data_IF_540312934546
#
_entry.id   IF_540312934546
#
_cell.length_a   1.000
_cell.length_b   1.000
_cell.length_c   1.000
_cell.angle_alpha   90.00
_cell.angle_beta   90.00
_cell.angle_gamma   90.00
#
_symmetry.space_group_name_H-M   'P 1'
#
loop_
_entity.id
_entity.type
_entity.pdbx_description
1 polymer ?
#
# COMPACT_ATOMS: atom_id res chain seq x y z
N UNK A 1 0.97 -44.62 24.54
CA UNK A 1 1.97 -43.51 24.26
C UNK A 1 0.87 -42.64 23.33
N UNK A 2 0.35 -41.51 23.93
CA UNK A 2 -0.76 -40.94 22.71
C UNK A 2 0.13 -39.68 21.95
N UNK A 3 0.46 -39.92 21.26
CA UNK A 3 1.15 -38.45 19.72
C UNK A 3 0.09 -38.13 19.55
N UNK A 4 -0.41 -37.45 20.07
CA UNK A 4 -1.42 -36.15 19.17
C UNK A 4 -0.63 -34.67 18.95
N UNK A 5 -0.38 -34.81 17.52
CA UNK A 5 0.33 -33.73 17.06
C UNK A 5 -1.15 -32.84 16.40
N UNK A 6 -1.63 -32.27 17.55
CA UNK A 6 -2.79 -31.23 17.62
C UNK A 6 -1.76 -30.00 16.77
N UNK A 7 -2.42 -29.59 15.15
CA UNK A 7 -2.01 -28.40 14.45
C UNK A 7 -2.53 -27.14 15.15
N UNK A 8 -1.67 -26.29 16.01
CA UNK A 8 -2.32 -25.10 16.94
C UNK A 8 -2.44 -24.19 15.82
N UNK A 9 -2.07 -23.84 14.54
CA UNK A 9 -2.73 -23.22 13.53
C UNK A 9 -4.04 -23.28 12.91
N UNK A 10 -4.85 -22.70 14.15
CA UNK A 10 -6.48 -22.70 13.63
C UNK A 10 -6.21 -21.19 13.41
N UNK A 11 -6.53 -20.83 12.10
CA UNK A 11 -6.82 -19.53 11.83
C UNK A 11 -8.64 -19.14 11.69
N UNK A 12 -8.63 -18.02 12.16
CA UNK A 12 -10.33 -17.85 12.43
C UNK A 12 -11.19 -18.06 10.91
N UNK A 13 -12.11 -19.02 10.72
CA UNK A 13 -12.32 -19.42 9.60
C UNK A 13 -14.01 -18.37 9.34
N UNK A 14 -13.70 -16.19 9.73
CA UNK A 14 -14.45 -15.91 9.41
C UNK A 14 -13.43 -14.68 9.08
N UNK A 15 -12.74 -14.43 8.74
CA UNK A 15 -11.94 -14.05 8.59
C UNK A 15 -10.80 -14.08 7.22
N UNK A 16 -10.76 -13.45 6.27
CA UNK A 16 -9.49 -13.78 5.06
C UNK A 16 -8.28 -13.40 5.46
N UNK A 17 -7.37 -14.36 5.73
CA UNK A 17 -6.01 -14.28 5.88
C UNK A 17 -4.86 -14.52 4.18
N UNK A 18 -3.72 -14.42 4.87
CA UNK A 18 -2.88 -14.33 3.55
C UNK A 18 -2.62 -15.72 2.86
N UNK A 19 -2.86 -16.70 3.96
CA UNK A 19 -2.43 -18.13 4.02
C UNK A 19 -3.57 -19.14 3.29
N UNK A 20 -4.90 -18.72 3.08
CA UNK A 20 -5.83 -18.83 2.46
C UNK A 20 -6.91 -18.38 1.74
N UNK A 21 -6.62 -17.20 1.17
CA UNK A 21 -7.61 -15.99 0.46
C UNK A 21 -6.59 -16.68 -1.25
N UNK A 22 -5.51 -16.52 -1.38
CA UNK A 22 -4.60 -16.73 -2.51
C UNK A 22 -4.60 -17.70 -3.05
N UNK A 23 -5.68 -18.45 -3.82
CA UNK A 23 -6.05 -19.48 -4.59
C UNK A 23 -6.21 -20.03 -6.11
N UNK A 24 -6.74 -18.73 -6.47
CA UNK A 24 -7.12 -18.52 -7.86
C UNK A 24 -6.41 -17.07 -8.56
N UNK A 25 -6.75 -16.76 -9.74
CA UNK A 25 -6.57 -15.62 -10.22
C UNK A 25 -7.16 -14.19 -9.96
N UNK A 26 -8.48 -14.97 -9.93
CA UNK A 26 -9.29 -13.70 -9.36
C UNK A 26 -9.49 -13.74 -7.95
N UNK A 27 -8.67 -13.85 -7.12
CA UNK A 27 -8.01 -13.73 -5.95
C UNK A 27 -7.18 -12.58 -5.54
N UNK A 28 -6.05 -12.91 -6.91
CA UNK A 28 -4.97 -12.17 -6.99
C UNK A 28 -5.48 -10.52 -7.74
N UNK A 29 -6.37 -10.90 -8.54
CA UNK A 29 -7.02 -9.37 -8.64
C UNK A 29 -8.09 -8.46 -7.90
N UNK A 30 -8.79 -9.75 -7.14
CA UNK A 30 -9.56 -9.02 -6.11
C UNK A 30 -8.50 -8.19 -5.11
N UNK A 31 -7.55 -9.01 -4.57
CA UNK A 31 -6.56 -8.38 -3.64
C UNK A 31 -5.69 -7.10 -3.53
N UNK A 32 -5.29 -6.89 -5.35
CA UNK A 32 -4.98 -5.60 -6.14
C UNK A 32 -6.44 -4.63 -5.96
N UNK A 33 -7.37 -5.02 -5.95
CA UNK A 33 -8.60 -3.96 -6.01
C UNK A 33 -9.06 -3.46 -4.77
N UNK A 34 -8.51 -4.45 -3.69
CA UNK A 34 -8.50 -4.06 -2.23
C UNK A 34 -7.04 -3.19 -2.00
N UNK A 35 -6.69 -2.90 -2.87
CA UNK A 35 -5.26 -1.92 -2.49
C UNK A 35 -5.35 -0.91 -3.21
N UNK A 36 -5.89 -0.75 -4.40
CA UNK A 36 -6.77 0.91 -5.09
C UNK A 36 -8.02 1.11 -4.25
N UNK A 37 -8.80 0.32 -3.43
CA UNK A 37 -9.95 0.60 -2.70
C UNK A 37 -9.23 1.85 -1.27
N UNK A 38 -8.30 1.01 -0.81
CA UNK A 38 -7.45 2.40 -0.03
C UNK A 38 -7.23 3.93 -0.63
N UNK A 39 -7.02 3.72 -1.60
CA UNK A 39 -6.74 5.35 -2.43
C UNK A 39 -7.99 5.96 -2.21
N UNK A 40 -9.24 5.61 -2.43
CA UNK A 40 -10.38 5.96 -1.94
C UNK A 40 -10.81 6.84 -0.62
N UNK A 41 -9.92 6.53 0.59
CA UNK A 41 -10.03 6.62 1.82
C UNK A 41 -9.75 8.71 1.72
N UNK A 42 -10.46 8.95 3.12
CA UNK A 42 -10.30 10.65 2.73
C UNK A 42 -8.93 10.75 3.24
N UNK A 43 -8.37 10.27 4.26
CA UNK A 43 -6.74 10.52 4.05
C UNK A 43 -6.03 10.23 3.35
N UNK A 44 -6.09 9.38 2.42
CA UNK A 44 -5.48 9.15 1.16
C UNK A 44 -5.70 9.70 0.39
N UNK A 45 -6.22 9.66 -1.14
CA UNK A 45 -6.69 10.39 -2.04
C UNK A 45 -8.25 11.19 -1.93
N UNK A 46 -9.22 10.27 -1.38
CA UNK A 46 -10.36 10.60 -1.23
C UNK A 46 -10.88 12.22 -1.24
N UNK A 47 -9.99 13.02 -0.32
CA UNK A 47 -10.42 14.47 -0.27
C UNK A 47 -9.17 15.00 -0.58
N UNK A 48 -8.75 14.37 -1.79
CA UNK A 48 -8.02 15.57 -2.59
C UNK A 48 -7.60 16.62 -2.62
N UNK A 49 -9.00 17.20 -2.84
CA UNK A 49 -9.54 18.92 -3.36
C UNK A 49 -8.59 19.38 -1.35
N UNK A 50 -8.56 18.83 -0.72
CA UNK A 50 -8.10 19.50 0.75
C UNK A 50 -6.37 19.57 0.39
N UNK A 51 -5.89 19.33 -0.44
CA UNK A 51 -4.43 19.69 -0.42
C UNK A 51 -4.06 20.92 -0.93
N UNK A 52 -5.71 21.64 -2.00
CA UNK A 52 -5.28 22.36 -2.66
C UNK A 52 -5.57 24.06 -1.62
N UNK A 53 -6.13 23.68 -0.73
CA UNK A 53 -6.34 24.23 0.42
C UNK A 53 -4.89 24.62 1.41
N UNK A 54 -3.79 23.56 1.34
CA UNK A 54 -3.05 23.76 1.88
C UNK A 54 -1.92 24.63 0.86
N UNK A 55 -1.92 25.00 -0.43
CA UNK A 55 -1.71 26.06 -0.88
C UNK A 55 -2.34 27.43 -1.45
N UNK A 56 -2.22 28.41 -1.56
CA UNK A 56 -3.07 29.51 -1.48
C UNK A 56 -4.47 29.46 -2.60
N UNK A 57 -4.86 28.28 -3.63
CA UNK A 57 -5.46 27.79 -4.46
C UNK A 57 -7.03 27.80 -4.18
N UNK A 58 -7.44 27.29 -3.10
CA UNK A 58 -8.53 27.21 -2.79
C UNK A 58 -8.94 27.38 -1.61
N UNK A 59 -9.92 28.11 -0.77
CA UNK A 59 -10.35 27.98 0.24
C UNK A 59 -11.76 26.92 0.59
N UNK A 60 -11.79 26.40 1.68
CA UNK A 60 -12.75 25.45 1.91
C UNK A 60 -13.50 26.22 3.23
N UNK A 61 -15.27 25.39 3.27
CA UNK A 61 -16.32 26.03 4.24
C UNK A 61 -15.41 25.51 5.57
N UNK A 62 -14.94 24.14 5.62
CA UNK A 62 -14.65 23.33 6.55
C UNK A 62 -12.89 23.71 7.17
N UNK A 63 -12.63 24.54 8.66
CA UNK A 63 -11.45 24.74 9.17
C UNK A 63 -11.06 23.39 9.25
N UNK A 64 -10.01 23.29 8.35
CA UNK A 64 -9.05 21.98 8.62
C UNK A 64 -7.84 22.91 9.05
N UNK A 65 -7.27 21.93 10.43
CA UNK A 65 -6.18 22.86 11.23
C UNK A 65 -4.99 22.28 10.44
N UNK A 66 -4.68 21.83 9.69
CA UNK A 66 -3.71 22.05 8.55
C UNK A 66 -3.82 23.25 7.67
N UNK A 67 -4.51 23.27 7.62
CA UNK A 67 -4.70 25.11 6.48
C UNK A 67 -3.94 26.08 7.16
N UNK A 68 -4.46 25.80 8.81
CA UNK A 68 -4.27 27.55 9.30
C UNK A 68 -3.04 27.18 9.91
N UNK A 69 -1.93 25.92 9.50
CA UNK A 69 -0.84 26.00 10.50
C UNK A 69 -0.78 26.09 11.85
N UNK A 70 -2.06 25.44 12.15
CA UNK A 70 -2.34 25.13 13.64
C UNK A 70 -2.23 23.75 14.05
N UNK A 71 -1.52 22.80 13.37
CA UNK A 71 -1.82 21.35 13.56
C UNK A 71 -0.55 21.18 14.82
N UNK A 72 -0.52 20.25 15.60
CA UNK A 72 0.42 19.79 16.76
C UNK A 72 0.93 18.38 15.59
N UNK A 73 1.96 17.29 16.46
CA UNK A 73 1.90 16.59 16.28
C UNK A 73 1.21 15.28 17.11
N UNK A 74 0.01 15.52 17.64
CA UNK A 74 -1.49 15.41 18.32
C UNK A 74 -2.78 15.53 17.51
N UNK A 75 -2.53 15.98 16.14
CA UNK A 75 -3.56 16.28 15.84
C UNK A 75 -4.11 14.88 14.98
N UNK A 76 -5.15 14.56 15.03
CA UNK A 76 -5.89 12.84 14.65
C UNK A 76 -5.71 12.95 13.03
N UNK A 77 -5.77 14.29 12.44
CA UNK A 77 -5.79 14.41 11.22
C UNK A 77 -4.60 14.10 10.78
N UNK A 78 -3.57 14.32 11.11
CA UNK A 78 -2.07 13.81 11.08
C UNK A 78 -1.97 12.58 11.35
N UNK A 79 -2.81 12.19 12.10
CA UNK A 79 -1.99 10.82 12.69
C UNK A 79 -2.99 9.44 11.58
N UNK A 80 -4.09 10.46 11.63
CA UNK A 80 -5.19 9.42 10.34
C UNK A 80 -4.08 9.36 8.71
N UNK A 81 -3.67 10.20 8.06
CA UNK A 81 -2.75 10.14 7.09
C UNK A 81 -1.70 9.14 7.02
N UNK A 82 -0.80 9.59 8.25
CA UNK A 82 0.25 8.67 8.24
C UNK A 82 -0.20 7.11 8.37
N UNK A 83 -1.03 6.75 9.63
CA UNK A 83 -1.72 5.27 9.48
C UNK A 83 -2.23 4.72 8.15
N UNK A 84 -3.15 5.95 7.35
CA UNK A 84 -3.80 5.22 6.25
C UNK A 84 -2.70 4.96 5.20
N UNK A 85 -1.89 5.44 5.28
CA UNK A 85 -0.56 5.24 3.83
C UNK A 85 0.40 4.37 4.53
N UNK A 86 0.81 3.77 5.85
CA UNK A 86 1.08 2.97 6.12
C UNK A 86 0.69 1.43 5.83
N UNK A 87 -1.35 1.60 6.62
CA UNK A 87 -1.95 0.43 6.30
C UNK A 87 -1.88 0.52 4.76
N UNK A 88 -2.09 1.21 3.39
CA UNK A 88 -1.95 1.05 2.29
C UNK A 88 -0.56 -0.04 2.30
N UNK A 89 0.74 0.21 2.52
CA UNK A 89 2.20 0.00 2.35
C UNK A 89 1.84 -1.21 2.58
N UNK A 90 1.53 -1.24 4.03
CA UNK A 90 1.50 -2.89 4.41
C UNK A 90 0.48 -3.71 3.40
N UNK A 91 -0.11 -3.34 3.21
CA UNK A 91 -1.03 -4.12 2.46
C UNK A 91 -0.61 -4.60 1.26
N UNK A 92 -0.06 -3.39 0.35
CA UNK A 92 0.85 -3.76 -1.06
C UNK A 92 1.84 -5.03 -0.55
N UNK A 93 2.30 -4.68 0.13
CA UNK A 93 3.66 -5.73 1.07
C UNK A 93 2.84 -7.04 0.85
N UNK A 94 2.28 -7.06 1.46
CA UNK A 94 1.56 -8.48 1.88
C UNK A 94 0.85 -9.19 0.24
N UNK A 95 0.61 -8.28 -0.29
CA UNK A 95 -0.20 -8.46 -1.81
C UNK A 95 1.32 -8.77 -2.53
N UNK A 96 2.36 -8.35 -2.65
CA UNK A 96 3.32 -8.54 -3.13
C UNK A 96 4.13 -9.97 -2.74
N UNK A 97 4.37 -10.62 -1.09
CA UNK A 97 4.24 -11.70 -1.00
C UNK A 97 3.29 -12.60 -1.69
N UNK A 98 2.29 -12.87 -1.08
CA UNK A 98 1.41 -13.21 -1.43
C UNK A 98 1.11 -14.06 -3.00
N UNK A 99 1.39 -13.00 -3.71
CA UNK A 99 0.97 -13.13 -5.24
C UNK A 99 2.48 -14.03 -5.96
N UNK A 100 3.82 -13.48 -5.45
CA UNK A 100 4.86 -13.82 -5.45
C UNK A 100 4.97 -15.97 -5.11
N UNK A 101 3.71 -16.15 -4.53
CA UNK A 101 3.64 -17.48 -3.74
C UNK A 101 2.84 -17.94 -4.65
N UNK A 102 2.26 -17.32 -5.33
CA UNK A 102 0.88 -18.38 -6.27
C UNK A 102 1.24 -18.91 -7.45
N UNK A 103 3.02 -19.14 -7.63
CA UNK A 103 3.48 -20.11 -8.57
C UNK A 103 2.73 -21.39 -8.95
N UNK A 104 2.63 -21.66 -10.27
CA UNK A 104 1.49 -22.73 -10.75
C UNK A 104 0.59 -22.77 -10.23
N UNK A 105 -0.21 -21.56 -10.15
CA UNK A 105 -1.47 -21.35 -9.97
C UNK A 105 -2.38 -20.25 -10.55
N UNK A 106 -1.02 -19.06 -10.63
CA UNK A 106 -1.16 -18.32 -12.34
C UNK A 106 0.31 -18.40 -12.81
N UNK A 107 0.15 -17.79 -14.23
CA UNK A 107 1.42 -16.99 -15.02
C UNK A 107 2.58 -15.95 -14.45
N UNK A 108 3.37 -16.86 -14.72
CA UNK A 108 5.07 -15.65 -14.42
C UNK A 108 4.65 -14.48 -14.88
N UNK A 109 4.41 -14.01 -15.86
CA UNK A 109 4.15 -12.81 -16.45
C UNK A 109 2.53 -12.40 -15.60
N UNK A 110 1.42 -12.80 -15.35
CA UNK A 110 0.51 -12.45 -14.17
C UNK A 110 1.06 -12.05 -13.04
N UNK A 111 2.04 -12.75 -12.84
CA UNK A 111 2.57 -12.61 -11.27
C UNK A 111 3.71 -11.30 -11.31
N UNK A 112 4.34 -10.86 -12.44
CA UNK A 112 5.25 -9.97 -12.39
C UNK A 112 3.75 -8.40 -13.32
N UNK A 113 2.80 -8.63 -13.79
CA UNK A 113 1.94 -7.83 -13.92
C UNK A 113 1.55 -6.72 -12.95
N UNK A 114 0.77 -8.05 -11.46
CA UNK A 114 0.53 -7.75 -10.74
C UNK A 114 1.37 -7.29 -9.40
N UNK A 115 2.55 -7.56 -9.14
CA UNK A 115 3.75 -7.20 -8.97
C UNK A 115 3.90 -5.31 -9.14
N UNK A 116 4.14 -5.50 -10.23
CA UNK A 116 4.43 -4.33 -10.81
C UNK A 116 3.62 -2.94 -10.87
N UNK A 117 2.41 -3.85 -10.84
CA UNK A 117 1.23 -2.49 -10.56
C UNK A 117 0.64 -1.88 -8.74
N UNK A 118 1.25 -3.53 -7.60
CA UNK A 118 1.18 -3.18 -6.50
C UNK A 118 2.59 -2.15 -6.74
N UNK A 119 3.83 -2.50 -6.75
CA UNK A 119 4.74 -1.68 -6.43
C UNK A 119 4.30 -0.19 -7.30
N UNK A 120 3.70 0.29 -8.54
CA UNK A 120 3.13 1.69 -8.76
C UNK A 120 2.34 2.03 -7.17
N UNK A 121 1.73 1.20 -6.93
CA UNK A 121 0.51 1.83 -5.55
C UNK A 121 1.73 1.69 -4.39
N UNK A 122 2.37 1.42 -4.14
CA UNK A 122 3.46 1.58 -3.14
C UNK A 122 4.23 2.93 -3.04
N UNK A 123 4.88 3.04 -4.50
CA UNK A 123 5.65 4.27 -4.52
C UNK A 123 4.65 5.78 -4.45
N UNK A 124 3.03 5.29 -4.81
CA UNK A 124 2.21 6.39 -4.56
C UNK A 124 1.94 6.64 -2.27
N UNK A 125 1.67 5.78 -2.31
CA UNK A 125 1.46 5.79 -0.83
C UNK A 125 3.27 6.79 -0.12
N UNK A 126 3.99 6.09 -0.81
CA UNK A 126 5.40 6.69 -0.58
C UNK A 126 5.65 7.66 -0.61
N UNK A 127 5.41 8.38 -1.64
CA UNK A 127 5.43 9.68 -2.26
C UNK A 127 4.71 10.41 -1.62
N UNK A 128 2.91 10.46 -0.99
CA UNK A 128 2.58 11.08 -0.12
C UNK A 128 3.11 11.39 1.25
N UNK A 129 3.64 10.26 1.77
CA UNK A 129 4.07 10.25 2.99
C UNK A 129 5.22 11.08 3.09
N UNK A 130 6.06 10.94 2.04
CA UNK A 130 7.25 11.62 2.06
C UNK A 130 7.06 13.32 1.67
N UNK A 131 5.89 13.68 1.15
CA UNK A 131 5.42 15.11 0.86
C UNK A 131 4.72 15.70 2.08
N UNK A 132 4.43 15.20 2.50
CA UNK A 132 3.63 15.56 4.00
C UNK A 132 4.71 15.41 5.51
N UNK A 133 5.47 14.58 5.56
CA UNK A 133 6.45 14.48 6.50
C UNK A 133 7.93 13.99 6.37
N UNK A 134 8.50 14.04 5.10
CA UNK A 134 9.71 14.53 4.88
C UNK A 134 10.29 12.86 4.73
N UNK A 135 11.95 12.56 5.48
CA UNK A 135 11.97 11.25 5.23
C UNK A 135 11.22 10.32 6.70
N UNK A 136 10.84 8.63 6.49
CA UNK A 136 9.84 8.13 7.04
C UNK A 136 10.84 6.82 6.66
N UNK A 137 10.11 6.20 7.92
CA UNK A 137 10.77 4.39 7.67
C UNK A 137 10.30 3.99 6.62
N UNK A 138 10.93 2.85 5.94
CA UNK A 138 10.58 2.38 4.58
C UNK A 138 10.89 0.73 5.00
N UNK A 139 9.74 -0.02 4.70
CA UNK A 139 9.51 -1.23 4.64
C UNK A 139 8.86 -1.45 3.04
N UNK A 140 9.23 -2.55 3.04
CA UNK A 140 9.49 -3.54 1.74
C UNK A 140 8.65 -5.03 1.58
N UNK A 141 8.58 -5.21 0.80
CA UNK A 141 8.00 -6.94 0.87
C UNK A 141 8.49 -8.01 1.89
N UNK A 142 10.11 -7.97 1.96
CA UNK A 142 11.04 -8.48 2.83
C UNK A 142 10.60 -8.62 3.98
N UNK A 143 9.88 -7.42 4.46
CA UNK A 143 9.69 -6.91 5.92
C UNK A 143 8.45 -7.84 6.65
N UNK A 144 8.66 -8.91 7.78
CA UNK A 144 7.05 -9.62 7.61
C UNK A 144 6.86 -9.25 9.02
N UNK A 145 5.58 -8.41 9.14
CA UNK A 145 5.15 -7.83 10.04
C UNK A 145 4.48 -8.53 11.72
N UNK A 146 4.16 -9.61 10.66
CA UNK A 146 3.96 -10.79 11.90
C UNK A 146 5.03 -11.35 12.63
N UNK A 147 6.08 -11.97 11.74
CA UNK A 147 7.13 -12.06 12.47
C UNK A 147 8.39 -11.41 13.40
N UNK A 148 8.42 -10.04 12.58
CA UNK A 148 8.63 -9.15 13.07
C UNK A 148 8.68 -7.85 13.65
N UNK A 149 7.11 -8.40 14.48
CA UNK A 149 6.34 -7.43 15.07
C UNK A 149 6.85 -6.62 16.63
N UNK A 150 7.86 -7.52 17.39
CA UNK A 150 8.43 -6.26 18.67
C UNK A 150 9.95 -5.60 17.87
N UNK A 151 10.14 -6.09 16.25
CA UNK A 151 11.32 -5.27 15.70
C UNK A 151 11.25 -4.30 14.92
N UNK A 152 9.64 -3.80 14.36
CA UNK A 152 8.94 -2.80 13.31
C UNK A 152 9.56 -1.08 13.71
N UNK A 153 10.44 -1.38 14.62
CA UNK A 153 10.89 0.27 14.80
C UNK A 153 11.92 0.63 14.32
N UNK A 154 11.94 0.57 12.73
CA UNK A 154 12.72 1.23 12.11
C UNK A 154 13.05 2.81 12.27
N UNK A 155 13.83 3.09 12.34
CA UNK A 155 14.22 5.00 12.23
C UNK A 155 13.62 5.35 10.97
N UNK A 156 13.60 6.81 11.38
CA UNK A 156 13.39 7.45 9.51
C UNK A 156 14.80 7.13 8.64
N UNK A 157 14.15 6.65 7.65
CA UNK A 157 15.10 6.45 6.23
C UNK A 157 14.96 8.34 5.42
N UNK A 158 16.83 8.49 5.29
CA UNK A 158 16.67 9.97 4.25
C UNK A 158 15.22 10.48 3.74
N UNK A 159 15.15 11.28 3.33
CA UNK A 159 14.05 11.58 2.42
C UNK A 159 14.65 11.42 0.81
N UNK A 160 15.78 11.47 0.76
CA UNK A 160 16.83 11.06 -0.39
C UNK A 160 17.11 9.04 -0.61
N UNK A 161 16.31 8.61 0.18
CA UNK A 161 17.01 6.98 0.40
C UNK A 161 15.12 6.88 -0.10
N UNK A 162 14.18 7.22 0.59
CA UNK A 162 12.89 6.70 0.37
C UNK A 162 12.53 7.19 -0.89
N UNK A 163 12.77 8.19 -1.77
CA UNK A 163 12.95 9.21 -3.23
C UNK A 163 13.30 7.83 -4.27
N UNK A 164 14.80 7.42 -3.82
CA UNK A 164 15.31 6.17 -4.50
C UNK A 164 14.71 5.08 -4.89
N UNK A 165 13.90 4.25 -3.78
CA UNK A 165 13.00 3.52 -3.56
C UNK A 165 11.66 4.08 -4.18
N UNK A 166 11.33 4.78 -4.11
CA UNK A 166 9.91 5.05 -5.07
C UNK A 166 10.75 4.90 -6.60
N UNK A 167 11.75 5.34 -6.65
CA UNK A 167 12.22 5.45 -8.29
C UNK A 167 12.21 3.76 -8.51
N UNK A 168 12.59 3.25 -7.88
CA UNK A 168 13.26 1.29 -8.44
C UNK A 168 11.33 0.71 -8.84
N UNK A 169 10.93 1.27 -7.52
CA UNK A 169 9.17 0.82 -7.43
C UNK A 169 8.91 1.28 -8.93
N UNK A 170 8.73 2.57 -9.16
CA UNK A 170 8.30 2.78 -10.61
C UNK A 170 8.76 2.48 -11.98
N UNK A 171 10.15 2.23 -11.70
CA UNK A 171 11.07 1.53 -12.96
C UNK A 171 10.91 0.15 -13.22
N UNK A 172 10.37 -0.45 -11.91
CA UNK A 172 9.83 -2.12 -12.72
C UNK A 172 8.37 -1.66 -12.73
N UNK A 173 7.34 -0.95 -12.23
CA UNK A 173 6.04 -0.98 -12.83
C UNK A 173 6.48 -0.85 -14.23
N UNK A 174 6.90 0.39 -14.48
CA UNK A 174 7.24 1.24 -16.23
C UNK A 174 7.39 -0.79 -16.96
N UNK A 175 8.05 -1.64 -16.72
CA UNK A 175 8.55 -2.74 -16.86
C UNK A 175 7.81 -3.45 -17.98
N UNK A 176 6.23 -3.88 -16.63
CA UNK A 176 5.50 -4.67 -16.61
C UNK A 176 4.48 -4.27 -17.02
N UNK A 177 3.38 -3.50 -16.55
CA UNK A 177 2.31 -2.52 -16.97
C UNK A 177 1.91 -2.34 -18.30
N UNK A 178 0.96 -2.80 -18.89
CA UNK A 178 0.17 -2.45 -20.17
C UNK A 178 0.45 -0.89 -20.18
N UNK A 179 0.22 -0.20 -21.95
CA UNK A 179 0.13 0.85 -22.54
C UNK A 179 -1.43 1.51 -22.30
N UNK A 180 -2.32 0.55 -22.43
CA UNK A 180 -4.02 0.15 -21.91
C UNK A 180 -4.48 -0.73 -21.65
N UNK A 181 -5.66 -0.19 -20.54
CA UNK A 181 -6.17 -1.63 -20.21
C UNK A 181 -7.58 -1.54 -20.82
N UNK A 182 -8.50 -3.20 -20.59
CA UNK A 182 -9.64 -2.75 -21.63
C UNK A 182 -10.92 -2.17 -20.53
N UNK A 183 -11.66 -1.58 -21.33
CA UNK A 183 -12.31 -0.90 -20.95
C UNK A 183 -13.34 -1.52 -19.32
N UNK A 184 -13.00 -2.45 -19.25
CA UNK A 184 -13.81 -2.94 -17.83
C UNK A 184 -12.43 -2.80 -16.86
N UNK A 185 -11.48 -2.18 -17.01
CA UNK A 185 -10.15 -2.28 -15.97
C UNK A 185 -10.22 -0.64 -16.27
N UNK A 186 -10.98 0.31 -16.56
CA UNK A 186 -10.52 1.85 -16.55
C UNK A 186 -10.22 2.12 -14.61
N UNK A 187 -9.27 2.69 -14.79
CA UNK A 187 -8.93 3.39 -13.05
C UNK A 187 -7.96 2.14 -13.20
N UNK A 188 -7.20 1.57 -13.77
CA UNK A 188 -5.55 0.46 -13.47
C UNK A 188 -4.38 1.69 -13.52
N UNK A 189 -3.22 1.42 -13.06
CA UNK A 189 -2.30 2.01 -13.92
C UNK A 189 -1.96 1.41 -15.02
N UNK A 190 -1.41 2.52 -15.75
CA UNK A 190 -1.19 1.89 -17.32
C UNK A 190 0.62 2.34 -16.98
N UNK A 191 1.07 2.25 -18.53
CA UNK A 191 2.58 2.65 -18.57
C UNK A 191 2.72 4.45 -18.93
N UNK A 192 1.56 4.53 -19.23
CA UNK A 192 1.55 5.92 -19.83
C UNK A 192 1.94 6.86 -19.90
#
# INVERSE_FOLDING_TARGET
TFTGCYDLETYPGDKVNEGTFYKTGDHAHQGLMGIYGMLRLNEAYGYQFCFDHLGDIAYGYNYYMMFLATYTDRDGTIQAHWQTFYDGIHRVNTFIRSVKGMRGIITDEQINEYVAEAKFLRAMFYFSLTDLFGGVPYYDESTNVNEEFMNLKQPRSSLEEVRAHILEDLDEAIKYRPVEHAASEYGRATKG
#
